data_IF_793838630709
#
_entry.id   IF_793838630709
#
_cell.length_a   1.000
_cell.length_b   1.000
_cell.length_c   1.000
_cell.angle_alpha   90.00
_cell.angle_beta   90.00
_cell.angle_gamma   90.00
#
_symmetry.space_group_name_H-M   'P 1'
#
loop_
_entity.id
_entity.type
_entity.pdbx_description
1 polymer ?
#
# COMPACT_ATOMS: atom_id res chain seq x y z
N UNK A 1 -59.14 16.58 9.06
CA UNK A 1 -58.17 17.47 9.84
C UNK A 1 -57.35 16.43 10.13
N UNK A 2 -57.29 15.34 10.51
CA UNK A 2 -56.11 14.44 10.42
C UNK A 2 -55.36 13.78 9.66
N UNK A 3 -55.86 13.80 8.13
CA UNK A 3 -55.14 13.06 7.62
C UNK A 3 -54.24 14.16 6.37
N UNK A 4 -54.31 15.60 6.33
CA UNK A 4 -54.23 17.18 6.02
C UNK A 4 -53.06 17.20 6.99
N UNK A 5 -52.78 16.72 8.90
CA UNK A 5 -51.58 17.39 9.44
C UNK A 5 -50.52 15.95 9.11
N UNK A 6 -51.35 14.51 8.88
CA UNK A 6 -50.32 13.28 8.44
C UNK A 6 -49.15 13.56 7.45
N UNK A 7 -49.67 14.36 6.28
CA UNK A 7 -49.71 14.33 5.19
C UNK A 7 -48.04 15.73 5.31
N UNK A 8 -48.76 16.89 5.80
CA UNK A 8 -47.57 18.16 6.61
C UNK A 8 -46.66 17.48 7.30
N UNK A 9 -47.09 16.60 8.50
CA UNK A 9 -45.68 16.13 9.12
C UNK A 9 -44.51 15.38 8.19
N UNK A 10 -45.29 14.11 7.51
CA UNK A 10 -44.31 14.04 6.48
C UNK A 10 -43.76 14.40 5.80
N UNK A 11 -44.11 15.45 4.63
CA UNK A 11 -43.44 16.05 3.99
C UNK A 11 -42.81 17.34 4.40
N UNK A 12 -43.24 17.73 6.21
CA UNK A 12 -41.70 18.29 6.71
C UNK A 12 -40.85 17.55 7.57
N UNK A 13 -41.24 16.32 7.69
CA UNK A 13 -40.02 15.00 7.91
C UNK A 13 -39.00 15.06 6.85
N UNK A 14 -40.00 14.81 5.59
CA UNK A 14 -39.14 14.25 4.50
C UNK A 14 -37.93 15.82 4.03
N UNK A 15 -38.39 16.81 3.94
CA UNK A 15 -37.93 17.96 3.69
C UNK A 15 -36.82 18.43 5.16
N UNK A 16 -37.23 18.26 6.45
CA UNK A 16 -35.99 18.46 7.20
C UNK A 16 -35.43 17.40 7.13
N UNK A 17 -35.54 16.17 7.27
CA UNK A 17 -34.46 14.70 7.54
C UNK A 17 -33.77 15.64 6.33
N UNK A 18 -34.49 15.16 5.06
CA UNK A 18 -33.54 15.12 3.93
C UNK A 18 -32.67 16.31 3.71
N UNK A 19 -32.86 17.30 4.31
CA UNK A 19 -32.24 18.76 4.49
C UNK A 19 -31.22 18.29 5.34
N UNK A 20 -31.19 18.01 6.53
CA UNK A 20 -30.46 17.21 7.73
C UNK A 20 -29.23 16.28 7.25
N UNK A 21 -29.63 15.39 6.34
CA UNK A 21 -29.05 14.56 5.79
C UNK A 21 -27.84 15.12 4.85
N UNK A 22 -28.33 15.80 3.85
CA UNK A 22 -27.24 16.69 2.77
C UNK A 22 -26.75 17.77 3.63
N UNK A 23 -26.82 18.56 4.60
CA UNK A 23 -26.36 19.05 5.44
C UNK A 23 -25.29 18.45 5.98
N UNK A 24 -25.46 17.45 6.90
CA UNK A 24 -24.15 16.77 7.33
C UNK A 24 -23.08 15.93 6.30
N UNK A 25 -23.92 15.81 5.33
CA UNK A 25 -22.53 15.13 4.20
C UNK A 25 -22.40 15.78 3.36
N UNK A 26 -22.52 17.30 3.81
CA UNK A 26 -21.83 18.68 3.25
C UNK A 26 -20.99 19.09 3.97
N UNK A 27 -20.96 18.83 5.26
CA UNK A 27 -19.80 19.43 6.51
C UNK A 27 -19.25 17.93 6.87
N UNK A 28 -19.35 16.88 6.37
CA UNK A 28 -18.41 15.54 6.18
C UNK A 28 -17.43 16.26 5.35
N UNK A 29 -17.89 16.53 4.05
CA UNK A 29 -17.39 16.40 2.78
C UNK A 29 -16.62 17.75 2.52
N UNK A 30 -16.69 18.88 3.72
CA UNK A 30 -15.61 19.58 4.15
C UNK A 30 -14.86 19.78 4.84
N UNK A 31 -14.95 18.79 6.22
CA UNK A 31 -14.25 18.41 6.84
C UNK A 31 -12.92 17.53 6.02
N UNK A 32 -13.71 16.44 5.63
CA UNK A 32 -12.47 15.43 4.45
C UNK A 32 -11.55 16.23 3.41
N UNK A 33 -12.16 17.67 3.14
CA UNK A 33 -11.45 18.44 2.35
C UNK A 33 -10.14 19.23 2.89
N UNK A 34 -11.18 19.80 4.13
CA UNK A 34 -10.02 20.86 4.63
C UNK A 34 -8.69 19.88 5.08
N UNK A 35 -8.87 18.50 6.15
CA UNK A 35 -7.90 17.75 6.30
C UNK A 35 -7.05 17.14 4.95
N UNK A 36 -7.80 17.10 3.84
CA UNK A 36 -6.75 16.34 2.94
C UNK A 36 -5.78 17.22 2.35
N UNK A 37 -6.32 18.85 2.83
CA UNK A 37 -5.49 20.27 2.36
C UNK A 37 -4.49 20.05 3.53
N UNK A 38 -4.53 19.66 4.78
CA UNK A 38 -3.70 20.07 5.68
C UNK A 38 -2.67 18.89 5.71
N UNK A 39 -3.45 17.47 5.83
CA UNK A 39 -1.98 16.63 5.28
C UNK A 39 -1.54 16.55 4.22
N UNK A 40 -1.96 17.11 3.06
CA UNK A 40 -1.28 17.67 1.74
C UNK A 40 -0.09 18.25 2.18
N UNK A 41 0.04 19.34 2.99
CA UNK A 41 0.57 20.05 3.26
C UNK A 41 1.65 19.54 4.25
N UNK A 42 1.39 18.97 5.05
CA UNK A 42 2.31 18.23 5.94
C UNK A 42 3.01 17.13 5.54
N UNK A 43 2.39 16.18 4.11
CA UNK A 43 3.32 15.44 3.29
C UNK A 43 4.53 16.43 2.60
N UNK A 44 3.97 17.31 1.69
CA UNK A 44 5.07 18.03 0.95
C UNK A 44 5.96 18.82 1.76
N UNK A 45 5.97 18.55 3.28
CA UNK A 45 7.35 19.22 4.13
C UNK A 45 7.95 18.37 4.44
N UNK A 46 7.71 17.21 4.30
CA UNK A 46 8.56 15.64 4.83
C UNK A 46 9.79 15.74 3.61
N UNK A 47 10.95 15.72 4.47
CA UNK A 47 12.12 15.34 3.89
C UNK A 47 12.37 14.08 3.35
N UNK A 48 11.69 13.55 2.21
CA UNK A 48 11.85 12.04 1.66
C UNK A 48 13.15 11.86 1.11
N UNK A 49 13.65 10.69 1.27
CA UNK A 49 15.04 9.57 0.75
C UNK A 49 14.52 8.86 -0.32
N UNK A 50 15.55 8.54 -1.13
CA UNK A 50 15.28 7.05 -1.74
C UNK A 50 16.57 7.05 -1.86
N UNK A 51 16.47 5.24 -1.33
CA UNK A 51 17.52 4.40 -1.00
C UNK A 51 17.06 3.38 -2.34
N UNK A 52 18.26 3.17 -2.15
CA UNK A 52 18.70 1.99 -3.58
C UNK A 52 19.11 0.71 -2.98
N UNK A 53 18.54 -0.64 -2.18
CA UNK A 53 18.77 -1.84 -1.71
C UNK A 53 19.41 -2.42 -2.62
N UNK A 54 20.97 -2.96 -1.87
CA UNK A 54 21.59 -3.97 -2.53
C UNK A 54 20.90 -5.83 -1.72
N UNK A 55 20.55 -6.37 -2.32
CA UNK A 55 20.46 -7.66 -1.72
C UNK A 55 21.75 -8.28 -1.22
N UNK A 56 21.64 -9.38 -0.50
CA UNK A 56 22.93 -9.84 -0.34
C UNK A 56 23.15 -11.34 -1.48
N UNK A 57 23.99 -11.75 -2.28
CA UNK A 57 24.67 -12.21 -3.05
C UNK A 57 24.23 -13.83 -2.22
N UNK A 58 24.39 -14.08 -1.60
CA UNK A 58 23.95 -15.21 -0.94
C UNK A 58 22.78 -15.55 0.43
N UNK A 59 21.67 -15.29 0.16
CA UNK A 59 20.44 -15.10 1.44
C UNK A 59 20.26 -16.33 1.96
N UNK A 60 21.43 -17.18 3.15
CA UNK A 60 20.85 -17.90 3.64
C UNK A 60 20.03 -17.92 5.16
N UNK A 61 19.40 -16.66 5.08
CA UNK A 61 18.70 -16.64 5.98
C UNK A 61 17.19 -16.32 5.75
N UNK A 62 16.11 -16.92 7.21
CA UNK A 62 14.93 -17.51 7.28
C UNK A 62 14.14 -16.53 6.78
N UNK A 63 13.12 -16.60 6.36
CA UNK A 63 11.94 -15.76 5.89
C UNK A 63 11.34 -15.21 7.08
N UNK A 64 11.52 -15.73 8.24
CA UNK A 64 11.42 -15.42 9.79
C UNK A 64 11.96 -13.57 9.49
N UNK A 65 13.29 -13.99 9.48
CA UNK A 65 14.03 -13.11 9.63
C UNK A 65 13.98 -11.70 8.88
N UNK A 66 13.25 -11.57 7.18
CA UNK A 66 12.10 -10.60 6.83
C UNK A 66 11.09 -10.41 7.47
N UNK A 67 10.53 -11.09 8.28
CA UNK A 67 9.69 -11.00 8.99
C UNK A 67 9.49 -9.65 9.78
N UNK A 68 10.62 -10.63 11.22
CA UNK A 68 10.91 -9.33 12.35
C UNK A 68 11.92 -8.32 11.52
N UNK A 69 12.25 -8.18 10.81
CA UNK A 69 12.46 -6.92 9.52
C UNK A 69 11.62 -6.02 9.63
N UNK A 70 10.58 -6.59 9.09
CA UNK A 70 9.55 -5.48 8.70
C UNK A 70 8.78 -5.14 10.39
N UNK A 71 8.63 -5.99 11.40
CA UNK A 71 8.02 -5.80 12.68
C UNK A 71 8.94 -5.01 13.30
N UNK A 72 10.08 -4.70 13.05
CA UNK A 72 11.25 -3.05 13.42
C UNK A 72 10.23 -1.99 12.66
N UNK A 73 10.42 -2.55 11.71
CA UNK A 73 9.98 -0.72 10.59
C UNK A 73 8.32 -0.53 10.97
N UNK A 74 8.14 -1.14 11.37
CA UNK A 74 6.34 -0.42 11.97
C UNK A 74 6.79 0.05 13.39
N UNK A 75 7.60 0.18 13.91
CA UNK A 75 8.57 1.12 15.13
C UNK A 75 7.91 2.50 15.08
N UNK A 76 7.65 2.79 13.44
CA UNK A 76 8.00 3.93 12.74
C UNK A 76 6.04 4.58 13.29
N UNK A 77 5.40 3.92 13.80
CA UNK A 77 4.11 3.81 14.32
C UNK A 77 3.68 5.17 15.26
N UNK A 78 3.40 5.96 14.93
CA UNK A 78 2.95 7.21 15.72
C UNK A 78 1.42 7.51 15.92
N UNK A 79 0.99 7.58 17.25
CA UNK A 79 -0.15 7.60 17.43
C UNK A 79 -0.59 9.13 17.34
N UNK A 80 -1.82 9.60 16.50
CA UNK A 80 -2.32 10.82 15.97
C UNK A 80 -2.89 11.37 17.17
N UNK A 81 -3.03 12.63 17.63
CA UNK A 81 -4.25 13.31 18.28
C UNK A 81 -4.69 13.93 17.25
N UNK A 82 -6.17 14.33 17.44
CA UNK A 82 -7.13 14.62 16.60
C UNK A 82 -6.45 16.52 16.31
N UNK A 83 -5.73 16.91 17.30
CA UNK A 83 -5.61 17.79 17.59
C UNK A 83 -4.57 18.18 16.60
N UNK A 84 -3.62 17.52 16.63
CA UNK A 84 -1.81 17.79 15.15
C UNK A 84 -2.65 17.55 14.29
N UNK A 85 -3.98 16.57 13.93
CA UNK A 85 -4.22 16.45 12.24
C UNK A 85 -5.14 17.52 11.96
N UNK A 86 -5.74 18.35 12.64
CA UNK A 86 -6.38 19.67 12.57
C UNK A 86 -5.76 20.90 12.33
N UNK A 87 -4.38 20.87 13.17
CA UNK A 87 -3.49 21.80 13.27
C UNK A 87 -2.61 22.15 12.65
N UNK A 88 -1.59 21.13 12.64
CA UNK A 88 -0.20 20.63 11.92
C UNK A 88 -0.80 19.90 10.32
N UNK A 89 -2.19 19.22 10.00
CA UNK A 89 -2.13 17.90 9.25
C UNK A 89 -1.26 16.68 9.55
N UNK A 90 -0.80 16.12 10.04
CA UNK A 90 0.22 15.16 10.72
C UNK A 90 -0.69 13.90 10.06
N UNK A 91 0.46 13.56 9.45
CA UNK A 91 -0.11 11.92 8.94
C UNK A 91 0.40 11.29 9.28
N UNK A 92 0.41 9.77 8.77
CA UNK A 92 0.59 8.57 9.16
C UNK A 92 1.97 8.25 7.78
N UNK A 93 2.87 7.78 8.32
CA UNK A 93 3.99 7.45 7.54
C UNK A 93 4.45 5.99 7.28
N UNK A 94 4.75 6.42 5.99
CA UNK A 94 4.71 4.71 5.28
C UNK A 94 6.12 4.69 5.19
N UNK A 95 6.39 3.13 4.50
CA UNK A 95 7.59 2.49 3.83
C UNK A 95 7.04 2.34 2.53
N UNK A 96 7.72 3.15 1.69
CA UNK A 96 7.52 2.32 0.29
C UNK A 96 8.64 1.32 0.11
N UNK A 97 8.50 0.39 -0.60
CA UNK A 97 9.26 -0.56 -1.49
C UNK A 97 9.22 -0.76 -3.31
N UNK A 98 10.18 -0.46 -3.58
CA UNK A 98 10.02 -0.72 -5.18
C UNK A 98 10.97 -1.53 -5.85
N UNK A 99 10.11 -2.42 -6.38
CA UNK A 99 11.24 -3.57 -7.38
C UNK A 99 10.85 -2.85 -9.25
N UNK A 100 12.19 -2.31 -9.71
CA UNK A 100 12.49 -1.85 -11.16
C UNK A 100 12.77 -2.85 -11.70
N UNK A 101 12.33 -3.38 -12.66
CA UNK A 101 13.11 -4.36 -13.66
C UNK A 101 13.17 -3.33 -15.47
N UNK A 102 14.04 -3.23 -15.90
CA UNK A 102 14.45 -2.41 -16.64
C UNK A 102 15.28 -3.30 -18.03
N UNK A 103 14.37 -3.61 -18.97
CA UNK A 103 14.89 -4.56 -19.89
C UNK A 103 15.91 -5.47 -19.22
N UNK A 104 14.66 -6.32 -18.00
CA UNK A 104 15.08 -7.85 -17.24
C UNK A 104 16.62 -7.44 -16.49
N UNK A 105 16.69 -6.49 -15.78
CA UNK A 105 17.71 -6.29 -14.88
C UNK A 105 16.73 -5.19 -14.03
N UNK A 106 16.91 -6.17 -12.39
CA UNK A 106 16.35 -5.64 -11.36
C UNK A 106 16.81 -4.94 -10.63
N UNK A 107 16.08 -4.05 -10.10
CA UNK A 107 16.60 -3.08 -8.86
C UNK A 107 15.84 -2.68 -7.95
N UNK A 108 15.88 -2.53 -6.36
CA UNK A 108 15.33 -2.73 -5.29
C UNK A 108 15.24 -1.38 -4.69
N UNK A 109 14.06 -0.20 -4.24
CA UNK A 109 14.11 0.79 -3.88
C UNK A 109 13.50 0.56 -3.15
N UNK A 110 13.82 2.37 -2.13
CA UNK A 110 13.02 2.12 -0.96
C UNK A 110 12.86 3.48 -0.93
N UNK A 111 11.68 4.33 -0.24
CA UNK A 111 11.01 5.78 -0.43
C UNK A 111 9.96 5.83 1.32
N UNK A 112 10.97 6.75 1.87
CA UNK A 112 10.50 6.84 3.16
C UNK A 112 10.91 8.30 3.69
N UNK A 113 10.31 8.88 4.95
CA UNK A 113 11.24 9.94 5.51
C UNK A 113 12.25 9.85 6.09
N UNK A 114 12.88 10.61 5.66
CA UNK A 114 14.74 10.40 5.93
C UNK A 114 14.85 10.38 7.75
N UNK A 115 14.13 11.07 8.37
CA UNK A 115 13.87 10.57 9.90
C UNK A 115 14.46 9.42 10.37
N UNK A 116 13.80 8.40 9.29
CA UNK A 116 13.51 6.85 9.19
C UNK A 116 14.78 6.42 8.86
N UNK A 117 15.41 6.52 8.08
CA UNK A 117 16.48 5.83 7.58
C UNK A 117 17.96 5.15 8.38
N UNK A 118 17.98 5.92 9.95
CA UNK A 118 19.01 5.01 10.81
C UNK A 118 18.01 3.85 10.99
N UNK A 119 16.71 3.87 11.47
CA UNK A 119 15.75 2.78 11.99
C UNK A 119 15.70 1.60 10.54
N UNK A 120 15.60 1.86 9.05
CA UNK A 120 15.63 1.15 8.19
C UNK A 120 17.37 0.61 8.19
N UNK A 121 18.42 1.28 7.85
CA UNK A 121 19.54 0.84 8.18
C UNK A 121 20.01 -0.04 9.01
N UNK A 122 19.57 -0.17 10.15
CA UNK A 122 19.53 -0.42 11.79
C UNK A 122 19.75 -1.87 11.17
N UNK A 123 17.75 -2.01 11.41
CA UNK A 123 17.12 -3.01 10.93
C UNK A 123 17.69 -3.89 9.99
N UNK A 124 17.67 -3.23 8.93
CA UNK A 124 18.42 -4.14 7.83
C UNK A 124 19.67 -4.70 8.28
N UNK A 125 20.41 -4.21 8.61
CA UNK A 125 22.11 -4.19 9.32
C UNK A 125 21.99 -5.69 10.55
N UNK A 126 20.93 -5.84 10.96
CA UNK A 126 20.73 -6.70 12.21
C UNK A 126 19.82 -8.21 11.28
N UNK A 127 19.33 -7.99 10.63
CA UNK A 127 18.72 -9.38 9.75
C UNK A 127 19.47 -9.80 8.62
N UNK A 128 19.89 -8.66 8.19
CA UNK A 128 20.82 -8.86 6.67
C UNK A 128 22.05 -7.87 6.18
N UNK A 129 23.06 -8.39 7.38
CA UNK A 129 24.12 -7.74 7.33
C UNK A 129 25.27 -8.09 6.60
N UNK A 130 25.23 -8.14 5.22
CA UNK A 130 25.69 -8.42 4.11
C UNK A 130 25.12 -7.39 2.72
N UNK A 131 23.21 -6.84 3.19
CA UNK A 131 22.57 -6.17 2.54
C UNK A 131 23.16 -4.93 2.51
N UNK A 132 23.42 -4.01 1.50
CA UNK A 132 23.95 -2.66 1.17
C UNK A 132 23.10 -1.65 1.08
N UNK A 133 22.33 -0.67 1.58
CA UNK A 133 22.16 0.78 1.26
C UNK A 133 22.24 2.03 0.98
N UNK A 134 22.00 2.22 -0.01
CA UNK A 134 22.73 3.19 -0.63
C UNK A 134 21.37 4.81 -0.82
N UNK A 135 22.13 5.92 -0.59
CA UNK A 135 21.26 6.91 -1.21
C UNK A 135 20.97 6.97 -2.49
N UNK A 136 20.36 7.11 -3.41
CA UNK A 136 19.95 7.23 -4.84
C UNK A 136 19.43 8.73 -4.88
N UNK A 137 19.27 8.73 -6.10
CA UNK A 137 18.79 10.05 -6.83
C UNK A 137 17.04 8.83 -7.21
N UNK A 138 15.81 9.62 -7.12
CA UNK A 138 14.36 8.74 -7.59
C UNK A 138 14.84 7.82 -8.90
N UNK A 139 14.23 7.53 -9.10
CA UNK A 139 14.78 6.22 -10.19
C UNK A 139 13.66 7.03 -11.80
N UNK A 140 12.73 7.63 -10.95
CA UNK A 140 12.14 8.67 -12.42
C UNK A 140 12.52 9.76 -12.44
N UNK A 141 13.77 10.48 -12.01
CA UNK A 141 14.06 11.74 -12.01
C UNK A 141 14.62 11.92 -13.38
N UNK A 142 14.36 12.96 -14.17
CA UNK A 142 14.39 13.81 -15.45
C UNK A 142 12.97 12.95 -15.81
N UNK A 143 12.00 12.07 -15.61
CA UNK A 143 10.77 11.84 -16.50
C UNK A 143 9.77 12.93 -16.54
N UNK A 144 9.08 12.83 -17.93
CA UNK A 144 8.46 13.79 -18.46
C UNK A 144 7.22 14.25 -17.11
N UNK A 145 7.15 14.87 -16.63
CA UNK A 145 5.99 15.39 -15.43
C UNK A 145 4.69 15.31 -16.41
N UNK A 146 4.46 15.57 -17.96
CA UNK A 146 3.58 15.12 -18.78
C UNK A 146 3.53 14.09 -20.08
N UNK A 147 2.96 13.05 -19.17
CA UNK A 147 2.72 12.14 -20.65
C UNK A 147 1.97 12.19 -21.97
N UNK A 148 2.79 12.52 -22.60
CA UNK A 148 1.90 12.46 -24.02
C UNK A 148 2.34 11.82 -25.31
N UNK A 149 2.85 10.78 -24.74
CA UNK A 149 2.90 9.52 -25.69
C UNK A 149 3.91 9.78 -26.87
N UNK A 150 4.57 10.61 -27.06
CA UNK A 150 5.06 11.29 -28.26
C UNK A 150 6.78 11.90 -27.80
N UNK A 151 6.93 12.05 -26.15
CA UNK A 151 8.23 12.72 -25.66
C UNK A 151 8.72 11.58 -25.11
N UNK A 152 10.07 10.99 -24.56
CA UNK A 152 10.43 9.90 -24.33
C UNK A 152 11.03 8.41 -25.42
N UNK A 153 11.58 7.66 -24.56
CA UNK A 153 12.00 6.91 -25.23
C UNK A 153 10.89 5.37 -25.10
N UNK A 154 9.79 5.76 -24.52
CA UNK A 154 8.56 4.72 -24.30
C UNK A 154 7.63 5.66 -24.79
N UNK A 155 6.57 4.31 -25.41
CA UNK A 155 5.35 5.06 -26.17
C UNK A 155 3.83 4.84 -25.19
N UNK A 156 3.97 3.27 -24.80
CA UNK A 156 2.72 3.59 -23.87
C UNK A 156 2.75 3.46 -22.34
N UNK A 157 2.25 3.59 -21.73
CA UNK A 157 1.98 3.65 -19.95
C UNK A 157 0.87 3.11 -19.89
N UNK A 158 0.91 2.14 -18.97
CA UNK A 158 -0.36 1.35 -18.23
C UNK A 158 0.20 1.80 -16.69
N UNK A 159 -0.90 1.90 -15.79
CA UNK A 159 -1.02 1.65 -14.36
C UNK A 159 -2.07 1.12 -13.72
N UNK A 160 -1.76 -0.08 -12.63
CA UNK A 160 -2.93 -0.17 -12.21
C UNK A 160 -2.66 -0.04 -10.51
N UNK A 161 -3.96 0.11 -9.93
CA UNK A 161 -3.80 0.21 -8.24
C UNK A 161 -4.38 -1.34 -7.66
N UNK A 162 -3.84 -1.92 -7.14
CA UNK A 162 -4.52 -2.85 -6.24
C UNK A 162 -4.86 -2.57 -4.70
N UNK A 163 -5.86 -2.03 -4.64
CA UNK A 163 -6.36 -2.04 -3.08
C UNK A 163 -7.45 -3.02 -2.37
N UNK A 164 -6.96 -3.36 -1.42
CA UNK A 164 -7.76 -4.55 -0.84
C UNK A 164 -9.34 -3.63 -0.12
N UNK A 165 -10.17 -3.93 -0.66
CA UNK A 165 -11.41 -3.14 -0.52
C UNK A 165 -11.95 -2.72 0.99
N UNK A 166 -12.99 -3.37 1.63
CA UNK A 166 -13.17 -2.38 2.93
C UNK A 166 -12.41 -2.97 4.35
N UNK A 167 -12.23 -2.52 5.33
CA UNK A 167 -11.37 -2.72 6.22
C UNK A 167 -11.43 -4.06 6.96
N UNK A 168 -12.98 -5.10 6.30
CA UNK A 168 -13.34 -6.26 6.98
C UNK A 168 -12.86 -7.79 6.12
N UNK A 169 -12.55 -7.19 4.45
CA UNK A 169 -12.08 -8.02 3.34
C UNK A 169 -10.75 -8.80 4.03
N UNK A 170 -10.53 -10.08 4.70
CA UNK A 170 -9.75 -10.67 4.48
C UNK A 170 -9.23 -11.12 3.67
N UNK A 171 -8.18 -10.84 2.64
CA UNK A 171 -7.38 -11.59 1.53
C UNK A 171 -6.16 -12.11 2.35
N UNK A 172 -6.47 -13.54 2.32
CA UNK A 172 -5.33 -14.53 2.74
C UNK A 172 -4.28 -14.24 1.63
N UNK A 173 -3.36 -13.63 2.34
CA UNK A 173 -1.89 -13.38 2.40
C UNK A 173 -1.03 -14.69 2.67
N UNK A 174 -0.56 -15.89 2.13
CA UNK A 174 0.16 -16.70 2.62
C UNK A 174 1.18 -16.03 3.54
N UNK A 175 1.20 -16.50 5.13
CA UNK A 175 2.43 -16.13 5.45
C UNK A 175 3.69 -16.85 5.64
N UNK A 176 5.05 -16.48 5.70
CA UNK A 176 6.58 -17.34 5.30
C UNK A 176 5.97 -18.69 6.29
N UNK A 177 5.05 -18.75 7.32
CA UNK A 177 5.14 -20.38 7.67
C UNK A 177 4.29 -20.92 7.02
N UNK A 178 3.74 -20.75 5.90
CA UNK A 178 2.63 -21.49 4.85
C UNK A 178 3.74 -21.91 3.84
N UNK A 179 4.63 -21.44 3.60
CA UNK A 179 5.79 -21.40 2.79
C UNK A 179 6.95 -22.27 3.44
N UNK A 180 6.91 -22.87 4.46
CA UNK A 180 8.14 -23.47 5.28
C UNK A 180 7.66 -24.82 5.27
N UNK A 181 8.31 -25.88 5.27
CA UNK A 181 8.29 -27.49 5.28
C UNK A 181 9.12 -27.47 6.81
N UNK A 182 8.36 -28.59 7.35
CA UNK A 182 9.05 -28.94 9.03
C UNK A 182 10.11 -29.47 8.56
N UNK A 183 11.64 -29.55 7.57
CA UNK A 183 12.60 -30.42 6.83
C UNK A 183 13.37 -29.45 7.33
N UNK A 184 13.22 -28.35 7.34
CA UNK A 184 14.43 -27.24 7.70
C UNK A 184 15.62 -27.26 6.83
N UNK A 185 15.00 -27.69 5.07
CA UNK A 185 15.58 -27.27 4.23
C UNK A 185 14.95 -25.79 3.66
N UNK A 186 15.51 -24.94 2.74
CA UNK A 186 15.93 -23.77 1.97
C UNK A 186 14.93 -23.69 1.26
N UNK A 187 13.80 -23.27 1.31
CA UNK A 187 12.92 -23.12 0.34
C UNK A 187 12.83 -22.12 -0.19
N UNK A 188 12.71 -22.76 -1.84
CA UNK A 188 12.90 -21.74 -2.81
C UNK A 188 12.01 -20.21 -2.28
N UNK A 189 12.60 -19.36 -2.62
CA UNK A 189 12.53 -17.89 -2.49
C UNK A 189 10.39 -17.60 -3.23
N UNK A 190 9.76 -17.70 -2.23
CA UNK A 190 8.33 -16.85 -2.65
C UNK A 190 8.26 -16.04 -3.77
N UNK A 191 9.52 -14.87 -3.76
CA UNK A 191 9.32 -13.87 -4.39
C UNK A 191 10.35 -14.38 -5.92
N UNK A 192 10.78 -15.22 -6.14
CA UNK A 192 11.52 -15.91 -7.08
C UNK A 192 10.85 -16.15 -8.25
N UNK A 193 9.66 -16.65 -8.15
CA UNK A 193 8.43 -16.54 -9.59
C UNK A 193 8.43 -15.33 -10.20
N UNK A 194 8.26 -14.37 -9.09
CA UNK A 194 8.01 -12.44 -9.57
C UNK A 194 9.47 -12.12 -10.37
N UNK A 195 10.46 -12.44 -9.51
CA UNK A 195 12.03 -11.99 -9.92
C UNK A 195 12.07 -12.69 -11.08
N UNK A 196 11.72 -13.84 -11.39
CA UNK A 196 11.91 -14.30 -12.75
C UNK A 196 10.86 -14.19 -14.10
N UNK A 197 9.91 -13.75 -13.19
CA UNK A 197 8.93 -13.01 -14.62
C UNK A 197 9.52 -11.61 -15.14
N UNK A 198 9.89 -10.93 -14.11
CA UNK A 198 10.59 -9.50 -14.17
C UNK A 198 12.20 -9.84 -14.74
N UNK A 199 12.65 -10.98 -15.17
CA UNK A 199 13.84 -10.77 -15.61
C UNK A 199 13.69 -11.13 -17.05
N UNK A 200 13.03 -11.71 -17.29
CA UNK A 200 12.13 -12.21 -18.81
C UNK A 200 11.43 -11.12 -19.62
N UNK A 201 11.43 -9.95 -19.19
CA UNK A 201 10.41 -8.65 -19.65
C UNK A 201 11.63 -8.57 -21.14
N UNK A 202 10.63 -7.66 -22.18
CA UNK A 202 11.05 -7.48 -23.02
C UNK A 202 12.66 -6.26 -23.02
N UNK A 203 13.95 -6.07 -23.56
CA UNK A 203 14.72 -5.31 -23.17
C UNK A 203 14.53 -3.66 -23.30
N UNK A 204 13.51 -3.39 -23.86
CA UNK A 204 13.10 -2.24 -24.24
C UNK A 204 11.44 -1.92 -22.99
N UNK A 205 11.26 -3.38 -22.35
CA UNK A 205 10.26 -2.78 -21.45
C UNK A 205 10.45 -1.99 -19.63
N UNK A 206 9.87 -1.15 -18.85
CA UNK A 206 9.94 -1.19 -17.69
C UNK A 206 9.15 -1.64 -16.96
N UNK A 207 8.82 -2.00 -15.78
CA UNK A 207 8.18 -2.38 -14.86
C UNK A 207 8.34 -2.34 -13.71
N UNK A 208 7.56 -1.29 -12.99
CA UNK A 208 7.86 -1.25 -11.25
C UNK A 208 6.86 -1.69 -10.57
N UNK A 209 7.12 -1.91 -9.53
CA UNK A 209 5.96 -2.33 -8.62
C UNK A 209 6.19 -2.37 -7.34
N UNK A 210 5.34 -1.52 -6.56
CA UNK A 210 5.35 -0.97 -5.85
C UNK A 210 4.31 -1.24 -4.61
N UNK A 211 5.01 -1.53 -3.18
CA UNK A 211 4.19 -1.75 -1.88
C UNK A 211 4.41 -0.93 -0.96
N UNK A 212 3.52 -0.25 -0.49
CA UNK A 212 3.08 0.73 0.22
C UNK A 212 3.01 0.15 2.11
N UNK A 213 4.03 0.42 2.56
CA UNK A 213 3.36 -0.30 4.07
C UNK A 213 3.15 0.95 5.32
N UNK A 214 2.69 0.58 5.49
CA UNK A 214 1.77 1.36 6.99
C UNK A 214 1.29 0.77 8.15
N UNK A 215 2.29 1.17 9.08
CA UNK A 215 1.95 0.50 10.02
C UNK A 215 0.44 0.97 11.00
N UNK A 216 -0.46 -0.05 11.59
CA UNK A 216 -1.47 0.39 12.11
C UNK A 216 -2.03 -0.37 13.39
N UNK A 217 -1.78 0.31 14.43
CA UNK A 217 -2.36 -0.13 15.94
C UNK A 217 -3.84 -0.07 16.37
N UNK A 218 -4.11 0.14 14.87
CA UNK A 218 -6.31 -0.05 15.47
C UNK A 218 -6.52 -1.35 16.49
N UNK A 219 -6.69 -1.40 17.68
CA UNK A 219 -6.66 -2.64 18.58
C UNK A 219 -7.98 -3.60 18.05
N UNK A 220 -8.87 -2.53 17.90
CA UNK A 220 -9.67 -3.13 17.52
C UNK A 220 -10.24 -3.96 16.39
N UNK A 221 -9.60 -3.17 15.40
CA UNK A 221 -9.25 -4.10 13.80
C UNK A 221 -8.42 -5.37 13.68
N UNK A 222 -7.26 -4.75 14.80
CA UNK A 222 -6.46 -5.92 14.79
C UNK A 222 -7.43 -7.26 15.39
N UNK A 223 -7.76 -6.96 16.64
CA UNK A 223 -8.99 -8.31 16.93
C UNK A 223 -10.11 -8.88 15.85
N UNK A 224 -10.68 -7.75 15.14
CA UNK A 224 -11.55 -8.28 14.22
C UNK A 224 -10.77 -9.01 13.35
N UNK A 225 -9.82 -8.83 12.77
CA UNK A 225 -8.98 -9.54 11.81
C UNK A 225 -8.67 -10.58 12.40
N UNK A 226 -7.96 -10.86 13.55
CA UNK A 226 -7.59 -12.17 14.15
C UNK A 226 -9.15 -13.01 14.38
N UNK A 227 -10.39 -12.57 14.33
CA UNK A 227 -11.15 -12.81 14.49
C UNK A 227 -11.93 -13.87 13.64
N UNK A 228 -11.83 -12.62 12.44
CA UNK A 228 -12.15 -13.28 10.87
C UNK A 228 -11.25 -14.08 10.37
N UNK A 229 -10.11 -14.31 10.49
CA UNK A 229 -8.75 -14.80 9.81
C UNK A 229 -9.18 -16.45 10.38
N UNK A 230 -9.13 -16.68 11.63
CA UNK A 230 -9.73 -18.22 12.23
C UNK A 230 -10.78 -18.15 11.58
N UNK A 231 -11.39 -17.79 11.40
CA UNK A 231 -12.94 -18.51 10.36
C UNK A 231 -12.57 -18.19 9.17
N UNK A 232 -11.99 -17.58 8.39
CA UNK A 232 -11.62 -17.79 7.12
C UNK A 232 -10.84 -18.95 6.93
N UNK A 233 -9.69 -19.17 7.54
CA UNK A 233 -8.88 -20.44 7.84
C UNK A 233 -9.96 -21.69 7.71
N UNK A 234 -10.91 -21.74 8.43
CA UNK A 234 -11.79 -22.86 9.15
C UNK A 234 -12.53 -23.52 7.83
N UNK A 235 -13.13 -22.19 7.56
CA UNK A 235 -14.03 -22.20 5.94
C UNK A 235 -13.32 -22.37 4.35
N UNK A 236 -12.21 -22.42 4.31
CA UNK A 236 -11.15 -22.52 2.95
C UNK A 236 -10.90 -23.80 3.30
N UNK A 237 -10.51 -24.52 3.99
CA UNK A 237 -10.33 -25.92 4.57
C UNK A 237 -11.10 -26.52 3.63
N UNK A 238 -12.36 -25.78 4.04
CA UNK A 238 -13.54 -26.82 3.25
C UNK A 238 -14.17 -26.66 1.30
N UNK A 239 -13.32 -25.76 1.38
CA UNK A 239 -13.66 -25.76 -0.02
C UNK A 239 -12.56 -26.47 -1.68
N UNK A 240 -12.53 -27.28 -2.14
CA UNK A 240 -11.51 -27.56 -2.65
C UNK A 240 -11.16 -26.00 -4.27
N UNK A 241 -9.86 -25.89 -4.34
CA UNK A 241 -9.39 -24.50 -4.65
C UNK A 241 -9.42 -24.70 -5.78
N UNK A 242 -10.31 -23.91 -6.68
CA UNK A 242 -10.56 -23.18 -8.16
C UNK A 242 -10.80 -21.77 -7.50
N UNK A 243 -9.57 -20.91 -7.88
CA UNK A 243 -9.34 -19.41 -8.43
C UNK A 243 -10.14 -18.77 -9.17
N UNK A 244 -11.35 -18.55 -8.99
CA UNK A 244 -12.18 -17.59 -9.93
C UNK A 244 -11.90 -16.35 -9.80
N UNK A 245 -11.17 -15.86 -10.53
CA UNK A 245 -11.02 -14.57 -10.40
C UNK A 245 -12.21 -13.65 -11.03
N UNK A 246 -12.76 -13.19 -10.61
CA UNK A 246 -13.96 -12.25 -10.68
C UNK A 246 -13.42 -10.53 -11.43
N UNK A 247 -13.73 -10.29 -12.45
CA UNK A 247 -13.72 -8.97 -13.17
C UNK A 247 -13.91 -7.60 -12.51
N UNK A 248 -13.45 -7.05 -11.98
CA UNK A 248 -13.32 -6.01 -11.42
C UNK A 248 -13.59 -4.38 -12.21
N UNK A 249 -14.84 -4.12 -11.72
CA UNK A 249 -15.40 -3.09 -12.37
C UNK A 249 -14.74 -1.90 -11.41
N UNK A 250 -14.56 -0.66 -11.87
CA UNK A 250 -13.71 0.52 -11.61
C UNK A 250 -14.68 1.42 -10.86
N UNK A 251 -14.42 2.15 -9.77
CA UNK A 251 -15.15 3.58 -9.18
C UNK A 251 -14.33 4.36 -8.77
N UNK A 252 -14.17 4.97 -9.48
CA UNK A 252 -12.98 6.53 -9.66
C UNK A 252 -13.30 7.19 -7.92
N UNK A 253 -12.80 6.69 -6.98
CA UNK A 253 -12.91 7.78 -5.36
C UNK A 253 -11.46 7.75 -5.05
N UNK A 254 -10.71 9.05 -4.89
CA UNK A 254 -9.60 8.87 -4.01
C UNK A 254 -9.94 8.55 -2.59
N UNK A 255 -8.82 7.51 -2.29
CA UNK A 255 -8.87 6.72 -0.92
C UNK A 255 -7.44 5.66 -1.00
N UNK A 256 -6.54 6.49 -0.19
CA UNK A 256 -4.99 6.66 -0.43
C UNK A 256 -4.66 5.39 0.32
N UNK A 257 -4.50 4.28 0.12
CA UNK A 257 -3.42 3.30 0.40
C UNK A 257 -3.18 2.28 -0.66
N UNK A 258 -2.51 2.94 -1.99
CA UNK A 258 -2.21 2.88 -3.26
C UNK A 258 -0.90 1.85 -3.11
N UNK A 259 -0.96 0.48 -3.38
CA UNK A 259 0.04 -0.68 -4.22
C UNK A 259 -0.06 -0.34 -5.28
N UNK A 260 0.83 0.92 -6.08
CA UNK A 260 0.79 0.80 -8.17
C UNK A 260 1.53 -0.22 -8.50
N UNK A 261 1.32 -0.65 -9.81
CA UNK A 261 1.97 -0.98 -10.25
C UNK A 261 1.94 -0.54 -11.73
N UNK A 262 3.44 0.14 -12.36
CA UNK A 262 3.28 0.51 -13.60
C UNK A 262 4.05 -0.31 -14.55
N UNK A 263 3.56 -1.05 -15.93
CA UNK A 263 4.15 -0.98 -16.79
C UNK A 263 4.20 -0.51 -17.82
N UNK A 264 5.35 -0.04 -18.45
CA UNK A 264 6.10 0.74 -19.85
C UNK A 264 5.79 -0.13 -20.81
N UNK A 265 5.57 0.52 -21.46
CA UNK A 265 6.13 -0.34 -23.30
C UNK A 265 6.64 -0.04 -24.06
N UNK A 266 7.79 0.30 -24.36
CA UNK A 266 8.88 0.53 -25.61
C UNK A 266 8.07 0.10 -27.22
N UNK A 267 8.53 1.10 -28.13
CA UNK A 267 8.22 0.49 -28.92
C UNK A 267 8.82 -1.08 -30.01
#
# INVERSE_FOLDING_TARGET
MFLVNLIISFVVVATLGGLYVVVKRYLEWYDDRFLDVKIGGWVSKQDNVVVQIIPPSNNERSMAEMENFFINLAAIYSKKSKKDQYTEGKWYEAFTFEVHSRGGQINFYGHFNRNHLPLFRGSLAAHYPTASVIESSDPFEGWPTEWKGQVGPYTDLWGTDINYGKDDDLHPLKSWTEFQRDDNTPITDPFSTLLTGLENIQPEDYIVLQFVLRPRSDSDVQKKWKKNSKTFVKNSKKMPTLILMKKAEYNYGLKTNKTFSILLKSK
#
